data_IF_597939195015
#
_entry.id   IF_597939195015
#
_cell.length_a   1.000
_cell.length_b   1.000
_cell.length_c   1.000
_cell.angle_alpha   90.00
_cell.angle_beta   90.00
_cell.angle_gamma   90.00
#
_symmetry.space_group_name_H-M   'P 1'
#
loop_
_entity.id
_entity.type
_entity.pdbx_description
1 polymer ?
#
# COMPACT_ATOMS: atom_id res chain seq x y z
N UNK A 1 -2.28 27.83 16.90
CA UNK A 1 -1.13 27.24 15.48
C UNK A 1 -0.99 26.14 16.07
N UNK A 2 -0.70 25.11 15.15
CA UNK A 2 0.11 24.11 15.19
C UNK A 2 1.01 23.49 14.18
N UNK A 3 1.91 23.16 14.50
CA UNK A 3 3.18 22.67 13.33
C UNK A 3 3.09 21.98 12.05
N UNK A 4 3.45 22.07 11.07
CA UNK A 4 3.35 21.53 9.53
C UNK A 4 3.38 20.61 10.14
N UNK A 5 2.70 19.30 9.42
CA UNK A 5 3.70 18.17 9.13
C UNK A 5 4.87 18.39 7.85
N UNK A 6 6.05 17.89 8.17
CA UNK A 6 6.70 18.05 7.42
C UNK A 6 7.65 16.31 7.13
N UNK A 7 7.02 15.75 6.06
CA UNK A 7 7.35 14.19 5.78
C UNK A 7 8.98 13.80 5.08
N UNK A 8 9.92 13.56 5.93
CA UNK A 8 11.28 13.22 5.17
C UNK A 8 11.00 12.22 3.79
N UNK A 9 11.91 12.43 2.94
CA UNK A 9 12.14 11.64 1.86
C UNK A 9 10.83 12.67 0.73
N UNK A 10 10.06 13.33 1.07
CA UNK A 10 9.22 13.99 0.26
C UNK A 10 9.18 15.07 0.15
N UNK A 11 8.62 15.55 -1.09
CA UNK A 11 8.24 17.36 -1.56
C UNK A 11 7.46 17.52 -1.55
N UNK A 12 7.10 18.86 -0.64
CA UNK A 12 5.66 19.50 0.05
C UNK A 12 5.46 20.57 -1.02
N UNK A 13 6.80 21.16 -1.53
CA UNK A 13 6.15 22.70 -1.94
C UNK A 13 5.54 22.11 -3.28
N UNK A 14 4.49 23.04 -3.42
CA UNK A 14 3.62 23.05 -5.17
C UNK A 14 4.38 23.20 -6.01
N UNK A 15 5.60 24.16 -6.03
CA UNK A 15 6.39 24.61 -6.96
C UNK A 15 7.14 23.52 -7.65
N UNK A 16 7.63 22.87 -6.43
CA UNK A 16 8.53 21.41 -6.49
C UNK A 16 7.46 20.50 -7.22
N UNK A 17 6.56 19.98 -6.55
CA UNK A 17 5.75 19.37 -7.24
C UNK A 17 4.94 19.43 -8.84
N UNK A 18 4.76 20.79 -9.25
CA UNK A 18 4.59 21.00 -10.55
C UNK A 18 5.75 20.69 -11.39
N UNK A 19 6.59 20.74 -11.17
CA UNK A 19 8.19 20.73 -11.82
C UNK A 19 8.43 19.47 -12.11
N UNK A 20 7.95 18.32 -10.90
CA UNK A 20 7.86 17.08 -11.61
C UNK A 20 7.21 16.46 -12.65
N UNK A 21 5.67 17.26 -12.26
CA UNK A 21 4.69 16.87 -13.40
C UNK A 21 5.49 17.52 -14.77
N UNK A 22 5.58 18.91 -14.87
CA UNK A 22 6.25 19.30 -16.00
C UNK A 22 7.09 18.81 -16.92
N UNK A 23 8.20 18.19 -16.06
CA UNK A 23 9.03 17.64 -16.72
C UNK A 23 8.98 16.08 -16.57
N UNK A 24 8.27 15.51 -16.37
CA UNK A 24 7.71 14.54 -16.96
C UNK A 24 8.31 13.18 -16.05
N UNK A 25 8.97 13.63 -14.91
CA UNK A 25 9.68 12.71 -13.68
C UNK A 25 8.45 11.62 -13.13
N UNK A 26 7.21 12.23 -13.09
CA UNK A 26 5.80 11.25 -12.92
C UNK A 26 4.98 11.43 -13.96
N UNK A 27 4.02 10.41 -13.80
CA UNK A 27 2.86 10.35 -14.46
C UNK A 27 1.63 11.56 -14.52
N UNK A 28 1.62 11.91 -13.46
CA UNK A 28 0.75 13.27 -13.31
C UNK A 28 0.57 13.33 -11.70
N UNK A 29 -0.12 14.22 -11.42
CA UNK A 29 -0.97 14.97 -10.06
C UNK A 29 -1.18 13.53 -9.15
N UNK A 30 -1.74 12.40 -9.36
CA UNK A 30 -2.30 11.40 -9.18
C UNK A 30 -1.28 9.99 -9.01
N UNK A 31 0.30 10.41 -9.40
CA UNK A 31 0.71 8.99 -9.23
C UNK A 31 1.25 8.88 -8.25
N UNK A 32 1.27 7.65 -7.87
CA UNK A 32 1.59 6.68 -6.89
C UNK A 32 2.63 7.40 -5.93
N UNK A 33 3.99 7.76 -6.83
CA UNK A 33 5.10 8.10 -6.43
C UNK A 33 4.94 9.94 -5.60
N UNK A 34 3.40 10.62 -5.89
CA UNK A 34 3.53 11.97 -5.72
C UNK A 34 2.79 11.94 -3.84
N UNK A 35 2.90 12.92 -2.71
CA UNK A 35 2.48 13.11 -1.79
C UNK A 35 1.06 13.48 -1.43
N UNK A 36 0.49 13.54 -2.84
CA UNK A 36 -1.08 13.91 -2.59
C UNK A 36 -1.70 13.01 -1.75
N UNK A 37 -3.21 13.95 -1.84
CA UNK A 37 -4.12 12.40 -1.48
C UNK A 37 -4.73 11.98 -2.81
N UNK A 38 -4.49 12.62 -3.77
CA UNK A 38 -4.91 11.47 -4.89
C UNK A 38 -3.66 10.46 -5.19
N UNK A 39 -2.30 10.76 -4.94
CA UNK A 39 -1.34 9.51 -5.63
C UNK A 39 -1.04 8.56 -4.59
N UNK A 40 -1.43 8.95 -2.82
CA UNK A 40 -1.38 8.24 -2.03
C UNK A 40 -2.69 7.19 -1.89
N UNK A 41 -3.87 7.68 -2.36
CA UNK A 41 -5.21 7.16 -2.70
C UNK A 41 -4.66 6.03 -4.09
N UNK A 42 -4.00 6.30 -4.96
CA UNK A 42 -3.70 5.61 -6.59
C UNK A 42 -2.78 4.37 -6.16
N UNK A 43 -1.77 5.01 -4.75
CA UNK A 43 -1.32 3.85 -4.60
C UNK A 43 -1.20 2.49 -3.90
N UNK A 44 -2.57 2.78 -3.28
CA UNK A 44 -3.68 1.89 -2.26
C UNK A 44 -3.51 2.19 -0.52
N UNK A 45 -2.88 3.59 -0.19
CA UNK A 45 -3.56 4.19 0.92
C UNK A 45 -4.99 3.92 1.21
N UNK A 46 -5.49 3.54 2.52
CA UNK A 46 -6.42 3.71 2.74
C UNK A 46 -7.12 4.71 3.87
N UNK A 47 -8.34 5.09 3.85
CA UNK A 47 -8.05 6.27 4.50
C UNK A 47 -8.14 6.51 5.93
N UNK A 48 -8.61 5.18 6.27
CA UNK A 48 -8.27 4.45 7.67
C UNK A 48 -7.06 4.80 8.26
N UNK A 49 -5.71 4.13 7.29
CA UNK A 49 -4.85 4.20 7.69
C UNK A 49 -4.07 5.73 8.04
N UNK A 50 -4.23 6.86 7.05
CA UNK A 50 -4.05 8.38 6.71
C UNK A 50 -4.56 8.68 8.24
N UNK A 51 -5.94 8.60 8.67
CA UNK A 51 -6.40 9.26 9.88
C UNK A 51 -5.64 8.74 10.82
N UNK A 52 -5.26 7.16 10.99
CA UNK A 52 -4.47 6.40 11.93
C UNK A 52 -3.24 7.38 12.32
N UNK A 53 -2.30 6.92 11.02
CA UNK A 53 -0.85 8.51 11.02
C UNK A 53 -0.97 9.01 11.37
N UNK A 54 -2.27 10.24 11.19
CA UNK A 54 -2.16 11.63 11.62
C UNK A 54 -2.78 11.19 13.16
N UNK A 55 -3.20 10.50 13.88
CA UNK A 55 -3.42 10.65 15.36
C UNK A 55 -2.26 10.22 16.14
N UNK A 56 -1.67 9.12 15.66
CA UNK A 56 -0.20 8.22 15.81
C UNK A 56 1.05 9.93 15.97
N UNK A 57 1.14 10.88 15.21
CA UNK A 57 2.34 11.65 15.17
C UNK A 57 1.48 12.97 15.99
N UNK A 58 0.34 13.05 16.25
CA UNK A 58 -0.34 13.93 17.29
C UNK A 58 -0.59 15.49 16.90
N UNK A 59 -0.88 16.67 17.44
CA UNK A 59 -0.53 17.88 17.46
C UNK A 59 0.21 18.63 18.16
N UNK A 60 1.24 19.29 18.03
CA UNK A 60 2.35 20.05 18.56
C UNK A 60 2.34 21.34 18.41
N UNK A 61 3.22 21.45 19.02
CA UNK A 61 3.49 23.48 18.39
C UNK A 61 4.80 23.48 17.84
N UNK A 62 6.00 22.70 18.12
CA UNK A 62 7.10 22.57 17.81
C UNK A 62 7.03 21.52 16.36
N UNK A 63 8.03 22.41 15.74
CA UNK A 63 8.14 21.94 14.23
C UNK A 63 8.88 20.39 14.34
N UNK A 64 8.13 19.51 13.88
CA UNK A 64 8.10 18.07 13.91
C UNK A 64 8.55 17.53 12.19
N UNK A 65 9.66 16.62 12.44
CA UNK A 65 9.72 15.99 10.84
C UNK A 65 9.42 14.61 10.79
N UNK A 66 8.79 14.18 10.64
CA UNK A 66 8.24 12.38 10.35
C UNK A 66 8.80 11.73 9.34
N UNK A 67 9.22 10.86 9.70
CA UNK A 67 9.85 9.84 8.72
C UNK A 67 8.73 8.91 7.82
N UNK A 68 8.68 8.56 6.82
CA UNK A 68 7.48 8.13 5.83
C UNK A 68 7.64 6.64 6.40
N UNK A 69 8.76 5.84 7.05
CA UNK A 69 8.19 4.47 7.53
C UNK A 69 6.95 4.36 8.53
N UNK A 70 6.85 5.51 9.13
CA UNK A 70 5.49 6.12 9.97
C UNK A 70 4.62 5.83 9.50
N UNK A 71 4.12 6.58 8.18
CA UNK A 71 2.95 6.75 7.25
C UNK A 71 3.00 5.20 6.82
N UNK A 72 4.54 4.62 6.50
CA UNK A 72 3.87 3.29 5.92
C UNK A 72 3.78 2.04 6.64
N UNK A 73 4.07 2.38 8.13
CA UNK A 73 3.43 1.48 9.35
C UNK A 73 1.81 1.07 9.39
N UNK A 74 1.80 2.69 9.24
CA UNK A 74 -0.23 2.38 9.33
C UNK A 74 -0.63 1.93 8.35
N UNK A 75 -0.48 1.86 6.92
CA UNK A 75 -0.89 1.12 5.87
C UNK A 75 -0.64 -0.17 6.34
N UNK A 76 0.46 -0.47 6.81
CA UNK A 76 0.86 -1.95 6.26
C UNK A 76 0.07 -2.75 7.11
N UNK A 77 0.09 -1.76 8.78
CA UNK A 77 -1.15 -2.42 9.70
C UNK A 77 -2.72 -2.11 9.65
N UNK A 78 -3.32 -1.21 8.72
CA UNK A 78 -4.68 -1.34 8.34
C UNK A 78 -4.68 -2.70 7.32
N UNK A 79 -3.85 -2.89 6.35
CA UNK A 79 -3.97 -4.01 5.16
C UNK A 79 -3.42 -5.49 5.73
N UNK A 80 -2.91 -5.23 6.70
CA UNK A 80 -2.92 -6.57 7.01
C UNK A 80 -4.01 -7.24 7.84
N UNK A 81 -4.88 -5.84 8.68
CA UNK A 81 -6.58 -7.02 8.95
C UNK A 81 -7.54 -6.60 8.29
N UNK A 82 -7.36 -5.67 7.26
CA UNK A 82 -8.69 -5.91 6.21
C UNK A 82 -8.53 -5.89 4.74
N UNK A 83 -7.25 -6.66 4.24
CA UNK A 83 -6.85 -7.28 2.56
C UNK A 83 -7.19 -8.76 2.46
N UNK A 84 -7.85 -8.75 1.66
CA UNK A 84 -7.56 -10.65 1.04
C UNK A 84 -6.30 -10.91 1.03
N UNK A 85 -6.39 -11.82 1.08
CA UNK A 85 -4.59 -12.80 0.76
C UNK A 85 -4.49 -13.34 -0.90
N UNK A 86 -4.01 -12.90 -1.70
CA UNK A 86 -3.92 -13.04 -3.19
C UNK A 86 -2.00 -13.75 -3.25
N UNK A 87 -2.44 -15.14 -4.38
CA UNK A 87 -0.92 -15.56 -4.40
C UNK A 87 -1.19 -14.96 -5.96
N UNK A 88 0.24 -14.50 -6.04
CA UNK A 88 1.09 -13.88 -7.73
C UNK A 88 2.40 -13.96 -7.23
N UNK A 89 2.64 -14.78 -9.18
CA UNK A 89 4.44 -14.70 -9.17
C UNK A 89 4.58 -13.46 -10.29
N UNK A 90 5.86 -13.03 -9.59
CA UNK A 90 6.04 -11.42 -10.34
C UNK A 90 6.71 -11.84 -11.93
N UNK A 91 7.75 -12.92 -11.30
CA UNK A 91 8.93 -13.50 -12.32
C UNK A 91 8.36 -14.73 -12.59
N UNK A 92 7.78 -15.36 -12.82
CA UNK A 92 6.84 -16.88 -13.68
C UNK A 92 8.15 -17.99 -14.01
N UNK A 93 8.40 -18.52 -13.66
CA UNK A 93 9.53 -20.16 -13.82
C UNK A 93 8.62 -21.26 -13.98
N UNK A 94 8.41 -21.76 -15.29
CA UNK A 94 7.60 -22.72 -15.71
C UNK A 94 7.85 -24.10 -14.83
N UNK A 95 7.22 -24.65 -14.14
CA UNK A 95 7.53 -25.86 -13.33
C UNK A 95 6.86 -26.88 -13.88
N UNK A 96 7.04 -28.18 -13.52
CA UNK A 96 6.79 -29.49 -13.94
C UNK A 96 6.97 -30.37 -13.59
N UNK A 97 5.45 -30.84 -12.62
CA UNK A 97 6.00 -32.07 -12.02
C UNK A 97 5.58 -33.53 -12.34
N UNK A 98 6.87 -34.30 -12.47
CA UNK A 98 6.85 -35.08 -13.30
C UNK A 98 6.17 -36.74 -12.76
N UNK A 99 5.71 -36.80 -11.11
CA UNK A 99 4.60 -37.79 -11.12
C UNK A 99 3.64 -37.24 -10.27
N UNK A 100 2.76 -35.99 -11.32
CA UNK A 100 1.46 -35.88 -11.03
C UNK A 100 0.76 -36.62 -12.35
N UNK A 101 -0.07 -36.91 -12.20
CA UNK A 101 -1.25 -37.41 -13.19
C UNK A 101 -1.28 -36.30 -14.21
N UNK A 102 -1.06 -36.69 -15.80
CA UNK A 102 -1.57 -35.69 -16.89
C UNK A 102 -2.86 -35.16 -16.73
N UNK A 103 -3.39 -34.40 -16.78
CA UNK A 103 -4.87 -34.11 -17.25
C UNK A 103 -5.98 -34.43 -15.65
N UNK A 104 -4.99 -34.12 -14.64
CA UNK A 104 -5.79 -33.95 -13.42
C UNK A 104 -5.30 -32.53 -12.51
N UNK A 105 -6.21 -32.21 -12.52
CA UNK A 105 -5.87 -30.60 -11.54
C UNK A 105 -6.74 -30.73 -9.83
N UNK A 106 -6.13 -30.53 -8.76
CA UNK A 106 -7.04 -30.59 -7.80
C UNK A 106 -7.73 -29.29 -7.22
N UNK A 107 -8.83 -29.26 -6.90
CA UNK A 107 -8.85 -27.89 -6.14
C UNK A 107 -8.77 -27.73 -5.03
N UNK A 108 -7.66 -26.77 -4.38
CA UNK A 108 -7.46 -26.38 -2.98
C UNK A 108 -8.31 -25.08 -2.54
N UNK A 109 -9.01 -25.41 -1.42
CA UNK A 109 -9.63 -24.55 -0.91
C UNK A 109 -8.46 -23.91 0.33
N UNK A 110 -8.55 -22.74 -0.10
CA UNK A 110 -7.86 -21.43 1.30
C UNK A 110 -8.66 -20.93 1.38
N UNK A 111 -8.50 -20.19 2.88
CA UNK A 111 -9.09 -19.12 3.46
C UNK A 111 -8.62 -17.96 2.61
N UNK A 112 -9.91 -16.85 2.30
CA UNK A 112 -9.24 -15.65 2.10
C UNK A 112 -8.62 -14.55 3.06
N UNK A 113 -8.05 -15.13 3.87
CA UNK A 113 -7.26 -14.18 5.55
C UNK A 113 -7.41 -15.27 6.56
N UNK A 114 -5.74 -15.21 6.85
CA UNK A 114 -5.59 -16.23 7.90
C UNK A 114 -6.48 -16.21 9.35
N UNK A 115 -6.52 -14.78 9.70
CA UNK A 115 -7.25 -14.44 11.43
C UNK A 115 -8.81 -14.09 11.30
N UNK A 116 -9.19 -14.44 9.79
CA UNK A 116 -10.99 -13.62 9.75
C UNK A 116 -11.95 -14.55 8.85
N UNK A 117 -12.15 -15.94 9.19
CA UNK A 117 -12.87 -16.56 8.54
C UNK A 117 -14.22 -16.47 8.02
N UNK A 118 -14.50 -15.01 8.76
CA UNK A 118 -15.91 -14.47 7.98
C UNK A 118 -15.57 -13.64 6.27
N UNK A 119 -14.20 -13.60 5.80
CA UNK A 119 -13.65 -13.27 5.06
C UNK A 119 -14.22 -14.39 3.94
N UNK A 120 -14.61 -15.26 4.58
CA UNK A 120 -14.67 -16.89 3.54
C UNK A 120 -13.39 -17.29 2.93
N UNK A 121 -13.31 -18.22 1.85
CA UNK A 121 -12.22 -19.45 1.03
C UNK A 121 -12.52 -19.25 -0.29
N UNK A 122 -10.91 -19.22 -0.86
CA UNK A 122 -11.79 -19.41 -1.82
C UNK A 122 -10.61 -20.69 -2.81
N UNK A 123 -11.03 -20.92 -3.60
CA UNK A 123 -10.39 -22.69 -4.58
C UNK A 123 -9.64 -21.89 -5.35
N UNK A 124 -8.37 -23.12 -5.85
CA UNK A 124 -6.92 -22.94 -6.16
C UNK A 124 -7.10 -24.04 -7.18
N UNK A 125 -7.12 -24.45 -7.97
CA UNK A 125 -6.72 -25.07 -8.91
C UNK A 125 -5.11 -25.46 -9.08
#
# INVERSE_FOLDING_TARGET
EFSRLNLEYTVMSKRKLNLLVTDKHVEGWDDPRMPTISGLRRRGYTAASIREFCKRIGVTKQDNTVEMAALEACIREDLNENAPRAMAVIDPVKLVIENYPQGHSEMVSMPNHPNKPEMGNRDVP
#
